data_IF_151368134474
#
_entry.id   IF_151368134474
#
_cell.length_a   1.000
_cell.length_b   1.000
_cell.length_c   1.000
_cell.angle_alpha   90.00
_cell.angle_beta   90.00
_cell.angle_gamma   90.00
#
_symmetry.space_group_name_H-M   'P 1'
#
loop_
_entity.id
_entity.type
_entity.pdbx_description
1 polymer ?
#
# COMPACT_ATOMS: atom_id res chain seq x y z
N UNK A 1 -4.64 12.86 1.32
CA UNK A 1 -4.84 11.88 0.80
C UNK A 1 -6.22 11.36 -0.15
N UNK A 2 -7.18 11.45 0.91
CA UNK A 2 -8.57 10.58 0.17
C UNK A 2 -8.98 11.35 -1.63
N UNK A 3 -8.71 12.66 -1.89
CA UNK A 3 -8.26 13.56 -2.72
C UNK A 3 -7.76 12.88 -3.94
N UNK A 4 -6.06 12.80 -3.20
CA UNK A 4 -5.40 12.69 -4.57
C UNK A 4 -5.77 11.09 -5.15
N UNK A 5 -5.92 9.96 -3.56
CA UNK A 5 -6.20 8.79 -4.23
C UNK A 5 -7.25 8.68 -5.14
N UNK A 6 -8.90 9.35 -4.90
CA UNK A 6 -9.47 9.63 -5.85
C UNK A 6 -9.16 10.27 -7.64
N UNK A 7 -8.65 11.13 -7.11
CA UNK A 7 -7.55 11.47 -8.59
C UNK A 7 -7.14 10.75 -9.14
N UNK A 8 -5.86 9.87 -8.46
CA UNK A 8 -5.51 9.04 -8.93
C UNK A 8 -6.07 7.82 -9.31
N UNK A 9 -6.91 6.83 -8.84
CA UNK A 9 -7.98 6.09 -9.29
C UNK A 9 -9.12 6.47 -10.46
N UNK A 10 -9.21 7.64 -10.47
CA UNK A 10 -10.10 8.10 -11.60
C UNK A 10 -9.00 8.30 -12.96
N UNK A 11 -7.66 8.47 -12.69
CA UNK A 11 -6.78 8.30 -13.87
C UNK A 11 -6.56 7.41 -14.89
N UNK A 12 -7.26 6.48 -14.34
CA UNK A 12 -7.10 5.43 -14.76
C UNK A 12 -7.95 4.94 -16.15
N UNK A 13 -9.17 5.69 -15.97
CA UNK A 13 -10.41 5.60 -16.50
C UNK A 13 -10.40 6.62 -17.45
N UNK A 14 -9.37 8.06 -17.69
CA UNK A 14 -8.95 9.12 -18.60
C UNK A 14 -8.31 9.30 -19.31
N UNK A 15 -7.34 8.36 -18.56
CA UNK A 15 -5.34 7.90 -19.52
C UNK A 15 -4.21 7.22 -18.75
N UNK A 16 -4.49 6.23 -19.67
CA UNK A 16 -3.81 4.74 -18.59
C UNK A 16 -2.43 5.29 -18.82
N UNK A 17 -1.81 6.24 -19.40
CA UNK A 17 -0.19 6.70 -19.96
C UNK A 17 -0.20 7.28 -18.85
N UNK A 18 -1.10 8.31 -18.07
CA UNK A 18 -0.85 9.28 -16.98
C UNK A 18 -0.60 8.49 -15.21
N UNK A 19 -1.56 7.00 -16.00
CA UNK A 19 -1.57 6.60 -14.53
C UNK A 19 -0.07 5.87 -14.76
N UNK A 20 0.50 5.51 -15.61
CA UNK A 20 1.21 4.70 -15.85
C UNK A 20 2.76 5.73 -15.04
N UNK A 21 2.81 7.22 -15.39
CA UNK A 21 3.75 7.95 -15.20
C UNK A 21 3.30 8.36 -13.28
N UNK A 22 2.84 8.23 -13.13
CA UNK A 22 2.05 8.17 -11.66
C UNK A 22 3.04 7.29 -10.87
N UNK A 23 2.80 5.28 -11.21
CA UNK A 23 3.27 4.63 -10.87
C UNK A 23 4.57 4.61 -10.80
N UNK A 24 5.73 5.31 -11.66
CA UNK A 24 6.72 5.45 -11.45
C UNK A 24 7.22 6.23 -10.46
N UNK A 25 6.37 7.05 -10.03
CA UNK A 25 6.92 8.13 -8.54
C UNK A 25 6.69 7.23 -7.65
N UNK A 26 5.57 6.43 -7.18
CA UNK A 26 5.72 5.25 -5.98
C UNK A 26 6.61 4.47 -6.01
N UNK A 27 7.57 4.54 -6.86
CA UNK A 27 8.76 3.44 -7.24
C UNK A 27 9.57 4.08 -6.01
N UNK A 28 9.79 5.16 -6.02
CA UNK A 28 10.70 5.98 -5.02
C UNK A 28 10.51 5.66 -3.53
N UNK A 29 11.32 5.39 -2.39
CA UNK A 29 11.34 5.01 -1.58
C UNK A 29 10.76 5.65 -0.58
N UNK A 30 10.77 7.29 -0.81
CA UNK A 30 10.19 7.97 -0.04
C UNK A 30 8.47 8.06 0.36
N UNK A 31 8.17 7.68 -1.28
CA UNK A 31 6.49 7.66 -0.94
C UNK A 31 6.42 6.49 -0.65
N UNK A 32 6.41 5.27 -0.81
CA UNK A 32 6.29 4.16 0.00
C UNK A 32 6.43 4.51 1.30
N UNK A 33 7.36 5.42 2.03
CA UNK A 33 7.38 5.54 3.54
C UNK A 33 6.29 6.67 3.22
N UNK A 34 6.01 7.31 3.00
CA UNK A 34 4.70 7.98 2.63
C UNK A 34 3.61 7.66 3.36
N UNK A 35 3.41 6.68 2.01
CA UNK A 35 2.11 5.71 1.90
C UNK A 35 2.04 4.91 3.44
N UNK A 36 3.19 4.42 3.70
CA UNK A 36 2.85 3.33 5.05
C UNK A 36 2.87 3.93 6.25
N UNK A 37 3.23 5.31 5.92
CA UNK A 37 3.22 6.50 7.67
C UNK A 37 1.28 7.12 7.16
N UNK A 38 0.83 7.18 6.43
CA UNK A 38 -0.66 7.39 6.42
C UNK A 38 -1.23 5.76 6.47
N UNK A 39 -1.02 5.12 6.17
CA UNK A 39 -1.59 3.41 6.56
C UNK A 39 -1.62 3.28 7.88
N UNK A 40 -0.15 3.48 8.41
CA UNK A 40 -0.15 3.47 10.21
C UNK A 40 -1.28 4.27 10.72
N UNK A 41 -1.68 5.60 10.16
CA UNK A 41 -2.44 6.53 10.30
C UNK A 41 -3.93 6.57 10.67
N UNK A 42 -4.22 5.76 10.11
CA UNK A 42 -5.84 5.38 9.46
C UNK A 42 -5.67 4.22 10.18
N UNK A 43 -5.14 3.19 10.08
CA UNK A 43 -5.15 2.10 10.84
C UNK A 43 -4.83 2.05 12.60
N UNK A 44 -4.58 2.87 13.16
CA UNK A 44 -4.23 3.45 14.37
C UNK A 44 -5.87 4.75 14.99
N UNK A 45 -5.91 5.22 13.76
CA UNK A 45 -7.17 5.67 13.96
C UNK A 45 -8.32 5.01 14.16
N UNK A 46 -8.77 3.59 13.66
CA UNK A 46 -9.21 3.02 13.26
C UNK A 46 -9.82 1.97 14.51
N UNK A 47 -8.56 1.58 15.25
CA UNK A 47 -8.11 0.32 16.67
C UNK A 47 -8.46 1.47 17.88
N UNK A 48 -8.18 2.74 17.36
CA UNK A 48 -8.40 3.62 18.64
C UNK A 48 -9.77 4.08 18.75
N UNK A 49 -10.88 4.64 17.25
CA UNK A 49 -11.79 4.51 17.11
C UNK A 49 -13.19 3.43 17.71
N UNK A 50 -12.78 2.67 17.37
CA UNK A 50 -13.49 1.56 17.77
C UNK A 50 -13.13 1.38 19.40
N UNK A 51 -11.86 1.46 19.66
CA UNK A 51 -11.63 1.42 21.60
C UNK A 51 -12.74 2.52 22.24
N UNK A 52 -12.76 3.76 21.38
CA UNK A 52 -13.78 4.57 22.17
C UNK A 52 -15.17 4.41 21.98
N UNK A 53 -15.46 3.36 21.28
CA UNK A 53 -16.54 3.17 20.59
C UNK A 53 -17.34 1.92 22.18
N UNK A 54 -16.26 1.18 21.61
CA UNK A 54 -16.58 0.02 22.73
C UNK A 54 -16.62 0.56 24.45
N UNK A 55 -15.85 1.25 24.33
CA UNK A 55 -16.41 2.05 25.90
C UNK A 55 -17.37 3.18 26.30
N UNK A 56 -18.03 3.62 25.35
CA UNK A 56 -19.43 4.21 25.70
C UNK A 56 -20.31 2.98 25.65
N UNK A 57 -20.23 1.77 24.99
CA UNK A 57 -21.47 0.72 25.07
C UNK A 57 -20.92 0.21 26.30
N UNK A 58 -19.67 0.44 27.23
CA UNK A 58 -19.52 -0.42 27.83
C UNK A 58 -18.49 0.44 29.51
N UNK A 59 -19.68 0.63 30.26
CA UNK A 59 -18.49 2.09 30.88
C UNK A 59 -18.03 1.48 32.08
N UNK A 60 -18.26 -0.27 32.43
CA UNK A 60 -17.50 -0.66 33.20
C UNK A 60 -15.77 -0.98 32.69
N UNK A 61 -15.86 -0.83 31.49
CA UNK A 61 -14.51 -0.88 30.94
C UNK A 61 -13.25 0.64 31.16
N UNK A 62 -14.55 1.57 31.07
CA UNK A 62 -13.49 2.79 31.87
C UNK A 62 -12.43 2.57 32.73
N UNK A 63 -12.65 1.61 33.91
CA UNK A 63 -11.64 1.79 34.82
C UNK A 63 -10.12 0.86 34.51
N UNK A 64 -10.94 0.33 33.13
CA UNK A 64 -9.65 0.05 32.38
C UNK A 64 -8.78 1.05 30.92
N UNK A 65 -8.74 1.73 31.09
CA UNK A 65 -8.74 2.63 30.34
C UNK A 65 -7.30 2.60 29.43
N UNK A 66 -6.15 2.21 30.74
CA UNK A 66 -4.75 2.28 30.40
C UNK A 66 -4.79 0.65 29.54
N UNK A 67 -5.32 -0.20 30.23
CA UNK A 67 -5.39 -1.61 29.78
C UNK A 67 -6.01 -1.74 27.88
N UNK A 68 -6.60 -1.08 27.80
CA UNK A 68 -7.31 -0.77 26.55
C UNK A 68 -6.35 -0.04 25.35
N UNK A 69 -5.62 0.95 26.30
CA UNK A 69 -4.69 1.91 25.28
C UNK A 69 -3.79 0.91 25.35
N UNK A 70 -3.09 -0.05 25.89
CA UNK A 70 -1.92 -0.63 25.67
C UNK A 70 -2.36 -1.72 24.42
N UNK A 71 -3.57 -2.35 24.74
CA UNK A 71 -4.00 -3.20 23.65
C UNK A 71 -3.81 -2.39 22.00
N UNK A 72 -4.78 -1.71 22.02
CA UNK A 72 -4.45 -1.11 20.96
C UNK A 72 -3.40 -0.75 20.41
N UNK A 73 -2.17 -0.33 21.03
CA UNK A 73 -0.96 0.00 20.53
C UNK A 73 -0.65 -1.41 20.27
N UNK A 74 -0.79 -2.46 21.07
CA UNK A 74 0.09 -3.78 20.73
C UNK A 74 -0.95 -4.13 19.28
N UNK A 75 -1.92 -4.16 19.21
CA UNK A 75 -2.58 -4.67 17.81
C UNK A 75 -2.17 -3.63 16.78
N UNK A 76 -2.69 -2.62 17.20
CA UNK A 76 -2.06 -1.29 15.94
C UNK A 76 -0.60 -2.58 15.14
N UNK A 77 0.35 -2.26 16.30
CA UNK A 77 1.97 -2.92 15.55
C UNK A 77 2.03 -4.07 15.56
N UNK A 78 1.25 -5.24 15.80
CA UNK A 78 1.01 -5.84 15.37
C UNK A 78 0.56 -6.44 14.05
N UNK A 79 -0.43 -5.80 14.04
CA UNK A 79 -1.13 -5.51 12.51
C UNK A 79 -0.12 -4.80 11.58
N UNK A 80 0.46 -4.27 11.94
CA UNK A 80 1.75 -3.08 11.23
C UNK A 80 2.81 -4.24 10.48
N UNK A 81 3.06 -5.33 11.20
CA UNK A 81 3.96 -5.90 11.18
C UNK A 81 4.50 -7.01 9.54
N UNK A 82 2.60 -7.14 9.33
CA UNK A 82 2.90 -7.92 7.95
C UNK A 82 2.84 -6.98 7.22
N UNK A 83 2.24 -5.98 7.14
CA UNK A 83 1.94 -4.71 6.31
C UNK A 83 3.53 -3.94 5.96
N UNK A 84 4.36 -3.78 6.33
CA UNK A 84 5.60 -3.33 6.40
C UNK A 84 6.49 -4.48 5.80
N UNK A 85 6.50 -5.57 5.85
CA UNK A 85 6.93 -6.35 5.46
C UNK A 85 6.98 -6.86 3.70
N UNK A 86 5.29 -6.77 3.71
CA UNK A 86 4.89 -6.78 2.48
C UNK A 86 5.45 -5.41 1.30
N UNK A 87 4.97 -4.16 2.06
CA UNK A 87 5.02 -2.89 1.35
C UNK A 87 7.11 -3.13 1.30
N UNK A 88 8.16 -3.21 2.10
CA UNK A 88 10.10 -2.65 2.17
C UNK A 88 9.94 -4.10 1.58
N UNK A 89 9.66 -5.02 1.49
CA UNK A 89 10.28 -6.41 1.00
C UNK A 89 10.94 -6.30 -0.22
N UNK A 90 10.20 -5.66 -1.43
CA UNK A 90 10.80 -5.51 -2.72
C UNK A 90 12.00 -4.29 -2.78
N UNK A 91 12.11 -3.38 -1.64
CA UNK A 91 12.94 -2.37 -1.26
C UNK A 91 14.33 -2.78 -1.03
N UNK A 92 13.73 -3.70 -0.20
CA UNK A 92 15.26 -4.42 0.63
C UNK A 92 15.88 -5.42 -0.08
N UNK A 93 15.32 -6.29 -1.31
CA UNK A 93 15.62 -7.40 -1.78
C UNK A 93 15.29 -8.67 -1.23
N UNK A 94 14.17 -8.71 -0.79
CA UNK A 94 14.07 -10.06 0.13
C UNK A 94 12.77 -10.34 -0.50
N UNK A 95 12.69 -9.79 -1.34
CA UNK A 95 11.28 -10.46 -2.17
C UNK A 95 10.93 -9.88 -3.74
N UNK A 96 10.77 -10.79 -4.99
CA UNK A 96 11.09 -10.18 -5.93
C UNK A 96 9.54 -9.65 -6.35
N UNK A 97 9.59 -8.81 -7.02
CA UNK A 97 7.93 -8.30 -7.59
C UNK A 97 7.71 -9.15 -8.30
N UNK A 98 6.34 -9.96 -8.08
CA UNK A 98 5.81 -10.65 -8.91
C UNK A 98 5.36 -10.51 -10.15
N UNK A 99 5.57 -9.08 -9.76
CA UNK A 99 4.88 -8.72 -11.81
C UNK A 99 6.51 -8.91 -12.54
N UNK A 100 7.28 -8.67 -12.22
CA UNK A 100 8.58 -8.11 -12.71
C UNK A 100 9.12 -9.91 -13.01
N UNK A 101 8.68 -10.79 -12.36
CA UNK A 101 9.42 -12.15 -12.93
C UNK A 101 8.45 -13.02 -14.22
N UNK A 102 7.46 -12.66 -13.61
CA UNK A 102 6.23 -12.69 -14.77
C UNK A 102 6.02 -12.35 -16.00
N UNK A 103 6.56 -10.68 -15.91
CA UNK A 103 7.03 -10.55 -17.48
C UNK A 103 8.06 -10.96 -18.10
N UNK A 104 9.51 -10.77 -17.53
CA UNK A 104 10.22 -12.01 -17.63
C UNK A 104 10.24 -13.00 -18.63
N UNK A 105 9.67 -14.01 -17.69
CA UNK A 105 9.30 -15.13 -18.13
C UNK A 105 8.42 -15.20 -19.26
N UNK A 106 7.00 -14.31 -19.11
CA UNK A 106 6.70 -14.34 -20.73
C UNK A 106 7.26 -14.04 -21.62
N UNK A 107 8.17 -12.79 -21.71
CA UNK A 107 9.05 -12.68 -22.71
C UNK A 107 10.67 -13.32 -23.09
N UNK A 108 10.87 -14.37 -22.10
CA UNK A 108 11.49 -15.34 -22.37
C UNK A 108 10.86 -16.31 -23.49
N UNK A 109 9.82 -16.69 -23.52
CA UNK A 109 8.61 -17.92 -23.77
C UNK A 109 8.27 -17.44 -24.94
N UNK A 110 7.75 -16.04 -24.89
CA UNK A 110 6.71 -15.44 -26.10
C UNK A 110 7.93 -13.89 -26.78
N UNK A 111 8.91 -14.30 -26.98
CA UNK A 111 9.31 -12.32 -27.42
C UNK A 111 8.63 -11.62 -28.56
N UNK A 112 7.80 -12.44 -29.19
CA UNK A 112 7.05 -11.65 -29.86
C UNK A 112 5.65 -10.84 -29.30
N UNK A 113 5.46 -11.38 -27.99
CA UNK A 113 4.54 -10.73 -27.70
C UNK A 113 4.68 -9.25 -27.71
N UNK A 114 3.73 -8.22 -27.90
CA UNK A 114 3.27 -7.07 -27.48
C UNK A 114 3.79 -6.13 -26.87
N UNK A 115 3.72 -6.95 -25.43
CA UNK A 115 4.10 -6.71 -24.41
C UNK A 115 5.60 -6.86 -23.87
N UNK A 116 6.44 -7.18 -25.12
CA UNK A 116 7.99 -7.29 -24.60
C UNK A 116 8.70 -6.81 -25.80
N UNK A 117 7.91 -5.70 -26.62
CA UNK A 117 8.62 -4.72 -27.85
C UNK A 117 9.43 -4.01 -26.77
N UNK A 118 11.14 -3.69 -27.56
CA UNK A 118 11.42 -2.79 -26.69
C UNK A 118 10.82 -1.16 -26.81
N UNK A 119 10.58 -0.60 -25.46
CA UNK A 119 10.38 1.02 -25.52
C UNK A 119 10.92 2.02 -26.51
N UNK A 120 10.54 1.87 -27.82
CA UNK A 120 11.00 2.76 -28.61
C UNK A 120 10.92 2.93 -29.93
N UNK A 121 9.73 1.68 -30.24
CA UNK A 121 9.16 2.03 -31.78
C UNK A 121 7.62 1.53 -32.03
N UNK A 122 6.81 3.22 -31.32
CA UNK A 122 5.81 3.56 -31.61
C UNK A 122 5.90 4.04 -32.84
N UNK A 123 5.55 3.20 -34.24
CA UNK A 123 5.83 3.17 -35.67
C UNK A 123 4.11 4.74 -35.48
N UNK A 124 4.99 5.36 -36.09
CA UNK A 124 3.65 6.97 -36.48
C UNK A 124 2.61 5.87 -37.14
#
# INVERSE_FOLDING_TARGET
>A
FLIIHVIETGLIIYSPAFYDQALVLYKNPLFRLAELAIFFAVLFHAVNGTRIVVQDFWPMLMQRHRQLAIATAVITVLAMIPITWMMMGPILGLRDEPGVERHEQRCATQPDAPACAPHGEVTR
#
